data_IF_392842847387
#
_entry.id   IF_392842847387
#
_cell.length_a   1.000
_cell.length_b   1.000
_cell.length_c   1.000
_cell.angle_alpha   90.00
_cell.angle_beta   90.00
_cell.angle_gamma   90.00
#
_symmetry.space_group_name_H-M   'P 1'
#
loop_
_entity.id
_entity.type
_entity.pdbx_description
1 polymer ?
#
# COMPACT_ATOMS: atom_id res chain seq x y z
N UNK A 1 -44.56 -41.56 -20.03
CA UNK A 1 -44.56 -40.23 -19.62
C UNK A 1 -44.26 -40.27 -18.36
N UNK A 2 -43.10 -39.68 -17.87
CA UNK A 2 -43.03 -39.39 -16.65
C UNK A 2 -43.10 -37.83 -15.82
N UNK A 3 -44.35 -38.49 -14.82
CA UNK A 3 -44.58 -36.84 -14.17
C UNK A 3 -43.88 -36.50 -13.48
N UNK A 4 -43.41 -35.48 -13.32
CA UNK A 4 -42.56 -34.76 -12.02
C UNK A 4 -43.88 -34.55 -10.97
N UNK A 5 -43.00 -34.82 -9.72
CA UNK A 5 -43.81 -34.13 -8.63
C UNK A 5 -43.70 -32.38 -8.71
N UNK A 6 -44.80 -32.01 -7.88
CA UNK A 6 -44.35 -31.04 -7.44
C UNK A 6 -43.34 -30.10 -7.06
N UNK A 7 -42.32 -31.06 -6.38
CA UNK A 7 -41.78 -30.67 -5.61
C UNK A 7 -39.76 -30.37 -6.83
N UNK A 8 -40.03 -31.24 -7.45
CA UNK A 8 -39.32 -31.33 -8.70
C UNK A 8 -39.66 -30.31 -9.80
N UNK A 9 -41.22 -29.88 -9.74
CA UNK A 9 -40.78 -28.47 -10.40
C UNK A 9 -41.04 -27.43 -9.90
N UNK A 10 -40.89 -27.10 -8.66
CA UNK A 10 -40.61 -26.11 -7.52
C UNK A 10 -38.99 -26.41 -7.30
N UNK A 11 -38.32 -27.08 -7.42
CA UNK A 11 -36.76 -27.50 -7.34
C UNK A 11 -36.60 -26.65 -8.60
N UNK A 12 -36.81 -26.80 -10.33
CA UNK A 12 -36.15 -26.55 -11.21
C UNK A 12 -36.39 -25.31 -11.56
N UNK A 13 -37.72 -24.32 -10.55
CA UNK A 13 -37.92 -22.89 -11.12
C UNK A 13 -37.13 -22.47 -10.19
N UNK A 14 -36.83 -23.19 -8.44
CA UNK A 14 -35.94 -22.10 -7.89
C UNK A 14 -34.14 -22.46 -8.27
N UNK A 15 -33.71 -23.39 -8.98
CA UNK A 15 -32.45 -23.26 -9.41
C UNK A 15 -32.89 -22.51 -10.54
N UNK A 16 -33.34 -22.81 -11.65
CA UNK A 16 -33.50 -21.37 -12.84
C UNK A 16 -33.43 -20.11 -12.04
N UNK A 17 -34.32 -19.58 -11.09
CA UNK A 17 -34.45 -18.51 -10.45
C UNK A 17 -32.74 -18.09 -10.21
N UNK A 18 -32.47 -19.08 -9.07
CA UNK A 18 -30.59 -19.04 -8.67
C UNK A 18 -30.00 -19.05 -9.93
N UNK A 19 -29.75 -19.52 -11.22
CA UNK A 19 -29.26 -19.83 -12.13
C UNK A 19 -28.73 -17.95 -12.84
N UNK A 20 -30.51 -17.23 -12.97
CA UNK A 20 -30.77 -16.17 -13.78
C UNK A 20 -30.17 -15.38 -12.85
N UNK A 21 -30.07 -15.26 -11.24
CA UNK A 21 -29.38 -14.31 -10.42
C UNK A 21 -27.60 -14.31 -10.27
N UNK A 22 -27.33 -15.51 -10.90
CA UNK A 22 -26.23 -15.83 -10.71
C UNK A 22 -25.21 -15.30 -12.24
N UNK A 23 -26.14 -15.05 -13.57
CA UNK A 23 -25.64 -14.93 -14.62
C UNK A 23 -24.58 -13.65 -14.68
N UNK A 24 -25.39 -13.13 -14.00
CA UNK A 24 -24.35 -11.54 -14.48
C UNK A 24 -23.47 -11.35 -12.78
N UNK A 25 -23.87 -12.13 -12.20
CA UNK A 25 -22.68 -11.93 -11.00
C UNK A 25 -21.07 -11.95 -11.02
N UNK A 26 -20.85 -10.75 -11.63
CA UNK A 26 -19.00 -10.71 -11.66
C UNK A 26 -18.22 -10.96 -10.39
N UNK A 27 -17.57 -12.46 -10.34
CA UNK A 27 -16.57 -12.50 -9.53
C UNK A 27 -15.44 -10.69 -9.00
N UNK A 28 -15.96 -10.44 -7.79
CA UNK A 28 -15.16 -9.35 -7.38
C UNK A 28 -13.86 -9.96 -6.81
N UNK A 29 -12.63 -10.57 -7.84
CA UNK A 29 -11.24 -10.79 -7.29
C UNK A 29 -10.68 -9.45 -6.34
N UNK A 30 -11.03 -8.33 -6.62
CA UNK A 30 -10.40 -7.06 -5.88
C UNK A 30 -11.62 -6.27 -5.48
N UNK A 31 -11.02 -5.66 -4.14
CA UNK A 31 -11.90 -4.27 -3.88
C UNK A 31 -11.01 -2.83 -4.85
N UNK A 32 -12.01 -2.28 -5.10
CA UNK A 32 -11.33 -0.81 -5.97
C UNK A 32 -12.19 0.22 -5.27
N UNK A 33 -11.81 1.22 -4.84
CA UNK A 33 -12.42 2.35 -4.89
C UNK A 33 -11.67 3.74 -4.20
N UNK A 34 -12.11 4.45 -3.61
CA UNK A 34 -11.47 6.27 -3.27
C UNK A 34 -11.96 6.79 -2.29
N UNK A 35 -11.20 7.14 -1.32
CA UNK A 35 -11.66 7.57 -0.13
C UNK A 35 -11.38 9.50 -0.58
N UNK A 36 -12.19 10.43 0.54
CA UNK A 36 -11.49 11.50 0.04
C UNK A 36 -11.00 11.65 1.50
N UNK A 37 -9.72 12.23 1.86
CA UNK A 37 -8.97 12.56 3.25
C UNK A 37 -9.38 14.12 2.98
N UNK A 38 -9.81 14.30 4.21
CA UNK A 38 -9.53 15.70 4.57
C UNK A 38 -8.11 16.67 4.50
N UNK A 39 -8.46 17.93 3.80
CA UNK A 39 -6.80 18.75 3.31
C UNK A 39 -5.68 18.46 4.09
N UNK A 40 -5.04 18.85 3.75
CA UNK A 40 -3.57 18.77 4.76
C UNK A 40 -3.32 17.98 5.87
N UNK A 41 -3.75 16.83 5.65
CA UNK A 41 -4.10 15.71 6.51
C UNK A 41 -3.30 14.74 6.51
N UNK A 42 -2.27 14.35 5.13
CA UNK A 42 -1.55 13.20 5.25
C UNK A 42 -0.29 13.95 5.10
N UNK A 43 0.60 13.40 5.93
CA UNK A 43 1.66 13.50 6.24
C UNK A 43 2.60 12.29 6.34
N UNK A 44 3.84 12.18 5.67
CA UNK A 44 4.58 11.30 5.86
C UNK A 44 6.01 11.75 6.78
N UNK A 45 6.28 10.94 7.85
CA UNK A 45 7.49 11.04 8.42
C UNK A 45 8.82 10.33 8.00
N UNK A 46 9.85 10.48 7.95
CA UNK A 46 11.13 9.93 7.57
C UNK A 46 11.95 10.32 8.40
N UNK A 47 13.03 9.51 8.49
CA UNK A 47 14.76 9.31 8.91
C UNK A 47 15.02 10.15 7.25
N UNK A 48 16.19 11.26 7.80
CA UNK A 48 17.15 11.70 7.04
C UNK A 48 18.04 10.93 6.70
N UNK A 49 19.35 10.70 5.24
CA UNK A 49 20.20 9.95 5.49
C UNK A 49 21.25 10.77 6.12
N UNK A 50 22.11 10.04 7.02
CA UNK A 50 23.41 10.47 7.18
C UNK A 50 24.40 11.60 5.75
N UNK A 51 24.02 12.55 5.80
CA UNK A 51 25.09 12.98 4.48
C UNK A 51 25.71 13.64 5.52
N UNK A 52 26.91 12.39 6.15
CA UNK A 52 28.49 12.48 6.26
C UNK A 52 29.20 12.43 4.55
N UNK A 53 28.97 13.78 4.02
CA UNK A 53 30.18 14.11 3.09
C UNK A 53 30.35 15.25 2.69
N UNK A 54 30.28 16.57 3.83
CA UNK A 54 31.22 17.63 3.01
C UNK A 54 32.50 17.52 3.62
N UNK A 55 32.95 17.02 2.50
CA UNK A 55 34.46 17.59 2.38
C UNK A 55 34.98 18.95 2.84
N UNK A 56 35.46 18.97 4.23
CA UNK A 56 36.29 20.09 4.66
C UNK A 56 37.42 19.18 6.18
N UNK A 57 38.61 18.94 5.30
CA UNK A 57 39.57 18.97 6.28
C UNK A 57 39.60 19.84 7.36
N UNK A 58 39.23 19.43 9.02
CA UNK A 58 39.97 19.79 9.58
C UNK A 58 39.84 19.04 10.95
N UNK A 59 40.85 18.50 11.27
CA UNK A 59 41.04 18.10 12.99
C UNK A 59 40.27 18.00 14.15
N UNK A 60 40.08 16.43 14.55
CA UNK A 60 40.40 15.92 15.55
C UNK A 60 39.74 16.84 16.75
N UNK A 61 38.54 16.11 17.37
CA UNK A 61 37.63 16.95 18.45
C UNK A 61 35.99 15.61 18.48
N UNK A 62 36.34 15.35 19.74
CA UNK A 62 35.01 14.38 20.26
C UNK A 62 34.11 14.45 19.73
N UNK A 63 33.70 12.99 18.81
CA UNK A 63 32.75 12.33 18.20
C UNK A 63 31.42 12.79 19.42
N UNK A 64 30.69 13.91 19.17
CA UNK A 64 29.08 14.05 19.84
C UNK A 64 28.19 13.30 18.50
N UNK A 65 27.78 12.30 19.39
CA UNK A 65 27.09 11.67 17.91
C UNK A 65 25.93 13.07 17.72
N UNK A 66 25.75 13.61 16.28
CA UNK A 66 24.20 14.57 15.81
C UNK A 66 23.32 13.56 16.11
N UNK A 67 22.14 14.09 16.58
CA UNK A 67 20.57 13.52 16.71
C UNK A 67 20.16 13.16 15.35
N UNK A 68 20.18 11.91 15.03
CA UNK A 68 18.86 11.73 13.80
C UNK A 68 18.18 12.95 13.48
N UNK A 69 18.31 12.95 12.40
CA UNK A 69 17.04 14.37 11.95
C UNK A 69 16.07 13.48 11.34
N UNK A 70 14.70 13.76 11.67
CA UNK A 70 13.68 13.77 11.25
C UNK A 70 13.32 14.34 9.97
N UNK A 71 12.01 14.70 9.53
CA UNK A 71 12.21 15.01 8.41
C UNK A 71 10.19 15.12 8.11
N UNK A 72 9.21 15.50 7.90
CA UNK A 72 7.94 15.64 7.42
C UNK A 72 8.11 16.51 6.07
N UNK A 73 6.66 15.65 5.24
CA UNK A 73 6.48 15.64 4.09
C UNK A 73 4.83 15.67 4.16
N UNK A 74 4.44 16.63 4.03
CA UNK A 74 2.87 17.20 3.70
C UNK A 74 2.13 17.22 2.36
N UNK A 75 0.69 16.30 2.02
CA UNK A 75 0.69 15.78 0.97
C UNK A 75 -0.89 16.66 1.09
N UNK A 76 -1.16 17.47 -0.18
CA UNK A 76 -0.49 17.87 -1.55
C UNK A 76 0.97 18.52 -1.58
N UNK A 77 2.10 18.12 -1.98
CA UNK A 77 3.71 18.73 -2.24
C UNK A 77 3.22 19.05 -3.40
N UNK A 78 4.41 20.33 -4.00
CA UNK A 78 5.21 20.33 -4.85
C UNK A 78 5.94 19.20 -5.26
N UNK A 79 6.99 18.87 -6.61
CA UNK A 79 8.16 18.22 -6.64
C UNK A 79 9.93 18.60 -5.97
N UNK A 80 9.56 19.76 -5.84
CA UNK A 80 10.62 20.52 -4.92
C UNK A 80 10.95 20.31 -3.55
N UNK A 81 9.48 19.65 -3.37
CA UNK A 81 10.02 19.09 -1.62
C UNK A 81 9.82 17.63 -1.44
N UNK A 82 9.94 17.65 -2.69
CA UNK A 82 10.26 15.35 -2.42
C UNK A 82 11.54 15.02 -2.78
N UNK A 83 12.63 16.54 -3.06
CA UNK A 83 14.18 15.96 -3.18
C UNK A 83 14.42 15.72 -2.00
N UNK A 84 14.58 15.76 -0.57
CA UNK A 84 14.72 15.19 0.70
C UNK A 84 14.66 14.08 0.67
N UNK A 85 13.51 13.99 0.58
CA UNK A 85 12.98 12.38 0.31
C UNK A 85 13.45 10.95 -0.26
N UNK A 86 13.76 11.99 -1.28
CA UNK A 86 14.17 10.67 -2.80
C UNK A 86 15.80 10.41 -1.94
N UNK A 87 16.72 11.74 -1.57
CA UNK A 87 17.21 11.32 -0.74
C UNK A 87 17.72 10.65 0.50
N UNK A 88 16.65 10.40 0.99
CA UNK A 88 16.78 9.06 1.77
C UNK A 88 16.36 7.92 1.44
N UNK A 89 15.81 7.77 0.54
CA UNK A 89 15.53 6.55 0.04
C UNK A 89 16.71 5.95 -1.04
N UNK A 90 16.43 4.38 -1.07
CA UNK A 90 17.13 3.45 -2.16
C UNK A 90 16.79 3.17 -2.66
N UNK A 91 17.45 2.19 -3.84
CA UNK A 91 16.87 1.66 -4.82
C UNK A 91 16.48 0.45 -4.59
N UNK A 92 14.71 0.42 -5.20
CA UNK A 92 13.95 -0.71 -4.83
C UNK A 92 14.30 -2.22 -5.43
N UNK A 93 14.39 -2.94 -4.72
CA UNK A 93 14.85 -4.67 -5.04
C UNK A 93 13.51 -5.31 -5.02
N UNK A 94 13.32 -6.31 -6.11
CA UNK A 94 12.27 -7.21 -6.30
C UNK A 94 12.84 -8.63 -5.52
N UNK A 95 11.35 -9.41 -5.45
CA UNK A 95 11.83 -10.74 -5.55
C UNK A 95 11.77 -11.87 -6.64
N UNK A 96 12.37 -12.68 -7.01
CA UNK A 96 12.94 -13.22 -8.23
C UNK A 96 13.32 -14.97 -7.55
N UNK A 97 12.08 -15.65 -7.62
CA UNK A 97 12.31 -16.69 -7.32
C UNK A 97 12.87 -16.53 -5.46
N UNK A 98 13.59 -17.36 -5.16
CA UNK A 98 14.39 -17.02 -4.04
C UNK A 98 15.61 -16.18 -3.78
N UNK A 99 15.67 -15.07 -4.99
CA UNK A 99 16.48 -13.96 -4.66
C UNK A 99 15.90 -12.71 -5.06
N UNK A 100 16.51 -12.04 -4.35
CA UNK A 100 16.51 -10.42 -4.17
C UNK A 100 17.09 -9.91 -5.16
N UNK A 101 16.67 -9.23 -6.34
CA UNK A 101 17.37 -8.40 -7.63
C UNK A 101 16.43 -7.48 -7.48
N UNK A 102 18.32 -6.42 -7.53
CA UNK A 102 17.48 -5.08 -8.21
C UNK A 102 17.89 -5.44 -10.06
N UNK A 103 17.06 -4.55 -10.73
CA UNK A 103 17.04 -4.72 -11.96
C UNK A 103 15.94 -2.96 -12.38
N UNK A 104 16.54 -2.39 -13.21
CA UNK A 104 16.34 -1.22 -13.32
C UNK A 104 15.64 -1.11 -14.77
N UNK A 105 15.66 -1.93 -15.37
CA UNK A 105 15.38 -2.18 -16.24
C UNK A 105 13.38 -2.77 -16.69
N UNK A 106 13.55 -3.55 -15.74
CA UNK A 106 12.03 -4.38 -15.01
C UNK A 106 11.70 -2.98 -14.23
N UNK A 107 12.24 -2.33 -13.28
CA UNK A 107 11.81 -1.43 -11.95
C UNK A 107 12.89 -0.57 -11.43
N UNK A 108 12.48 0.29 -12.05
CA UNK A 108 13.07 2.15 -11.54
C UNK A 108 12.44 2.39 -10.69
N UNK A 109 12.47 2.01 -9.58
CA UNK A 109 11.93 2.66 -8.49
C UNK A 109 13.12 2.70 -7.29
N UNK A 110 12.54 3.58 -6.36
CA UNK A 110 13.23 3.98 -5.15
C UNK A 110 12.21 3.10 -3.71
N UNK A 111 13.00 3.27 -2.29
CA UNK A 111 11.69 2.55 -1.32
C UNK A 111 12.87 2.98 -0.12
N UNK A 112 11.78 2.96 1.02
CA UNK A 112 12.11 3.43 2.15
C UNK A 112 11.68 2.26 3.22
N UNK A 113 12.16 1.53 4.08
CA UNK A 113 11.63 0.54 4.86
C UNK A 113 11.41 1.08 6.22
N UNK A 114 10.08 0.00 6.22
CA UNK A 114 9.15 0.14 7.68
C UNK A 114 9.73 0.97 8.82
N UNK A 115 11.28 0.78 8.96
CA UNK A 115 11.81 1.38 10.68
C UNK A 115 12.50 2.89 10.10
N UNK A 116 11.85 3.72 8.72
CA UNK A 116 12.45 4.29 8.14
C UNK A 116 11.77 5.48 7.63
N UNK A 117 10.40 5.43 8.21
CA UNK A 117 9.25 5.97 7.68
C UNK A 117 8.04 5.62 8.49
N UNK A 118 6.72 6.50 8.52
CA UNK A 118 5.70 6.95 9.66
C UNK A 118 4.73 7.35 8.29
N UNK A 119 3.27 7.00 8.61
CA UNK A 119 1.88 7.92 8.13
C UNK A 119 1.13 8.35 9.58
N UNK A 120 1.00 9.33 9.38
CA UNK A 120 -1.02 9.74 9.79
C UNK A 120 -2.10 9.68 9.68
N UNK A 121 -1.75 8.58 8.58
CA UNK A 121 -2.78 8.30 7.75
C UNK A 121 -3.10 6.53 8.18
N UNK A 122 -4.02 6.14 8.98
CA UNK A 122 -4.60 4.66 9.54
C UNK A 122 -5.58 4.14 8.44
N UNK A 123 -5.68 3.11 7.80
CA UNK A 123 -7.03 2.76 7.04
C UNK A 123 -8.25 2.13 7.61
N UNK A 124 -8.25 1.69 8.85
CA UNK A 124 -9.65 1.54 9.59
C UNK A 124 -10.24 3.07 9.98
N UNK A 125 -9.79 4.41 9.68
CA UNK A 125 -10.28 5.66 10.35
C UNK A 125 -10.78 6.10 9.04
N UNK A 126 -11.12 5.04 8.21
CA UNK A 126 -11.44 5.59 6.68
C UNK A 126 -12.16 4.90 6.38
N UNK A 127 -12.85 3.48 6.76
CA UNK A 127 -13.64 2.28 6.41
C UNK A 127 -13.10 1.60 5.55
N UNK A 128 -11.73 1.52 5.37
CA UNK A 128 -10.95 1.08 4.12
C UNK A 128 -11.48 -0.66 4.53
N UNK A 129 -10.81 -1.22 5.63
CA UNK A 129 -10.32 -2.55 6.07
C UNK A 129 -12.11 -3.46 6.02
N UNK A 130 -13.15 -2.18 6.64
CA UNK A 130 -14.24 -2.65 7.07
C UNK A 130 -14.82 -3.33 5.56
N UNK A 131 -14.99 -2.50 4.51
CA UNK A 131 -15.16 -2.91 2.95
C UNK A 131 -13.92 -3.95 2.71
N UNK A 132 -12.88 -4.15 2.77
CA UNK A 132 -12.46 -5.81 2.54
C UNK A 132 -12.54 -6.50 3.31
N UNK A 133 -13.39 -6.65 4.46
CA UNK A 133 -13.68 -7.50 5.17
C UNK A 133 -15.11 -8.17 4.33
N UNK A 134 -15.89 -7.12 4.13
CA UNK A 134 -17.03 -7.56 3.64
C UNK A 134 -17.29 -8.19 2.11
N UNK A 135 -16.26 -7.82 1.34
CA UNK A 135 -16.32 -7.98 0.09
C UNK A 135 -15.07 -9.59 0.18
N UNK A 136 -13.82 -9.30 0.35
CA UNK A 136 -13.11 -10.30 0.57
C UNK A 136 -13.21 -11.63 1.71
N UNK A 137 -13.16 -11.12 2.79
CA UNK A 137 -12.97 -12.46 3.91
C UNK A 137 -14.43 -11.93 4.87
N UNK A 138 -15.86 -12.16 4.38
CA UNK A 138 -17.15 -11.86 5.20
C UNK A 138 -17.24 -12.47 6.46
N UNK A 139 -16.36 -14.04 6.46
CA UNK A 139 -16.44 -14.95 7.68
C UNK A 139 -15.54 -14.75 8.82
N UNK A 140 -14.25 -13.86 8.39
CA UNK A 140 -13.18 -13.79 9.55
C UNK A 140 -13.75 -12.32 10.00
N UNK A 141 -12.99 -12.52 11.34
CA UNK A 141 -13.93 -11.28 12.29
C UNK A 141 -12.77 -10.21 11.96
N UNK A 142 -11.68 -10.04 12.01
CA UNK A 142 -10.99 -8.90 11.84
C UNK A 142 -9.82 -8.87 10.37
N UNK A 143 -9.77 -7.94 10.12
CA UNK A 143 -8.62 -7.61 9.49
C UNK A 143 -7.49 -6.31 10.28
N UNK A 144 -5.93 -6.87 10.02
CA UNK A 144 -4.91 -6.27 10.50
C UNK A 144 -4.58 -5.50 9.81
N UNK A 145 -4.21 -3.97 9.08
CA UNK A 145 -2.97 -3.55 8.20
C UNK A 145 -1.90 -3.59 8.62
N UNK A 146 -0.82 -3.91 8.16
CA UNK A 146 0.86 -3.97 8.58
C UNK A 146 1.33 -2.63 7.70
N UNK A 147 2.15 -1.75 8.08
CA UNK A 147 3.34 -1.06 7.40
C UNK A 147 4.50 -1.99 6.77
N UNK A 148 4.34 -1.72 5.59
CA UNK A 148 5.50 -2.96 4.80
C UNK A 148 6.40 -2.16 4.32
N UNK A 149 6.04 -1.75 3.01
CA UNK A 149 7.51 -0.26 2.59
C UNK A 149 6.81 0.81 1.65
N UNK A 150 7.69 1.71 1.58
CA UNK A 150 6.83 3.00 0.86
C UNK A 150 8.26 2.70 -0.47
N UNK A 151 6.98 2.37 -1.61
CA UNK A 151 7.70 2.48 -2.58
C UNK A 151 7.80 3.97 -3.41
N UNK A 152 8.57 4.52 -4.01
CA UNK A 152 8.30 5.42 -4.74
C UNK A 152 8.80 5.48 -6.26
N UNK A 153 8.50 5.73 -7.06
CA UNK A 153 8.12 5.40 -8.50
C UNK A 153 8.57 7.03 -9.36
N UNK A 154 9.06 7.01 -10.31
CA UNK A 154 9.01 8.42 -10.83
C UNK A 154 8.07 8.44 -12.05
N UNK A 155 8.09 9.80 -12.52
CA UNK A 155 7.09 10.01 -14.02
C UNK A 155 7.63 8.76 -15.06
N UNK A 156 6.11 8.10 -15.31
CA UNK A 156 6.17 6.68 -16.01
C UNK A 156 5.93 5.53 -15.60
N UNK A 157 6.11 5.73 -13.99
CA UNK A 157 5.79 4.44 -13.27
C UNK A 157 6.85 3.57 -13.30
#
# INVERSE_FOLDING_TARGET
>A
MSTKSLTEVSQDALLRQLGEDTENIKSIFSCGGSVALKPNQLCLFYKTADNAQTSKKAQSSKKVQNPKQAQVLEFPCTDEHLEPLLKACTPATFGHGKKTVLDLSYRDALHLATDSFSLNFHPVQYGILEEIRKYMTPNHAVILPELYKLNVYGPGG
#
